data_IF_197448382057
#
_entry.id   IF_197448382057
#
_cell.length_a   1.000
_cell.length_b   1.000
_cell.length_c   1.000
_cell.angle_alpha   90.00
_cell.angle_beta   90.00
_cell.angle_gamma   90.00
#
_symmetry.space_group_name_H-M   'P 1'
#
loop_
_entity.id
_entity.type
_entity.pdbx_description
1 polymer ?
#
# COMPACT_ATOMS: atom_id res chain seq x y z
N UNK A 1 53.27 31.63 6.94
CA UNK A 1 52.51 31.70 5.76
C UNK A 1 52.76 30.90 4.48
N UNK A 2 52.41 30.36 3.49
CA UNK A 2 50.85 30.37 3.18
C UNK A 2 50.22 29.25 3.04
N UNK A 3 48.78 29.20 3.77
CA UNK A 3 47.96 27.72 3.11
C UNK A 3 47.25 28.11 2.06
N UNK A 4 47.23 29.24 1.36
CA UNK A 4 46.27 29.88 0.92
C UNK A 4 45.59 29.15 -0.79
N UNK A 5 46.64 28.21 -1.14
CA UNK A 5 45.99 27.29 -2.35
C UNK A 5 45.41 25.70 -1.98
N UNK A 6 45.64 25.55 -0.64
CA UNK A 6 44.33 24.55 0.07
C UNK A 6 42.84 24.48 0.40
N UNK A 7 43.03 25.62 1.23
CA UNK A 7 41.50 25.95 1.57
C UNK A 7 40.74 26.53 0.56
N UNK A 8 41.35 27.07 -0.27
CA UNK A 8 40.09 27.88 -1.86
C UNK A 8 39.38 26.68 -2.19
N UNK A 9 40.83 25.48 -2.33
CA UNK A 9 40.16 24.54 -3.38
C UNK A 9 39.23 23.50 -2.51
N UNK A 10 39.34 23.61 -1.43
CA UNK A 10 38.92 22.74 -0.21
C UNK A 10 37.20 23.49 -0.30
N UNK A 11 36.74 24.54 -0.59
CA UNK A 11 35.92 25.50 -0.35
C UNK A 11 35.19 25.26 -1.97
N UNK A 12 36.08 25.15 -2.55
CA UNK A 12 35.26 25.04 -4.31
C UNK A 12 34.55 23.47 -4.14
N UNK A 13 35.07 22.61 -3.83
CA UNK A 13 35.28 21.70 -4.05
C UNK A 13 33.98 20.97 -2.57
N UNK A 14 33.76 21.22 -1.44
CA UNK A 14 32.59 21.59 -0.82
C UNK A 14 31.31 22.54 -1.52
N UNK A 15 31.52 23.41 -2.46
CA UNK A 15 30.80 23.99 -2.88
C UNK A 15 29.92 23.53 -3.80
N UNK A 16 30.84 22.41 -4.68
CA UNK A 16 30.47 21.81 -5.52
C UNK A 16 29.65 20.54 -5.52
N UNK A 17 29.92 19.93 -4.09
CA UNK A 17 29.02 18.83 -3.81
C UNK A 17 27.93 19.40 -3.03
N UNK A 18 27.63 20.35 -2.64
CA UNK A 18 26.85 20.97 -1.76
C UNK A 18 25.29 20.88 -2.95
N UNK A 19 26.02 21.79 -4.22
CA UNK A 19 25.37 21.98 -5.05
C UNK A 19 24.74 20.73 -5.80
N UNK A 20 25.79 19.62 -5.96
CA UNK A 20 25.15 18.80 -6.62
C UNK A 20 24.04 17.72 -5.55
N UNK A 21 24.45 18.08 -4.50
CA UNK A 21 23.85 16.66 -3.09
C UNK A 21 22.35 17.55 -3.10
N UNK A 22 22.18 19.28 -3.37
CA UNK A 22 20.83 19.71 -3.74
C UNK A 22 19.85 19.14 -5.08
N UNK A 23 20.62 19.33 -5.93
CA UNK A 23 19.77 18.71 -7.42
C UNK A 23 20.05 16.91 -7.26
N UNK A 24 20.67 16.38 -6.52
CA UNK A 24 20.48 14.52 -6.29
C UNK A 24 19.08 14.95 -5.45
N UNK A 25 19.37 15.57 -4.52
CA UNK A 25 18.26 15.23 -3.35
C UNK A 25 16.97 15.79 -3.92
N UNK A 26 16.46 17.03 -4.88
CA UNK A 26 15.58 17.46 -5.62
C UNK A 26 15.04 16.38 -6.99
N UNK A 27 16.00 16.44 -7.28
CA UNK A 27 15.33 15.18 -8.33
C UNK A 27 14.82 14.07 -7.90
N UNK A 28 15.31 13.33 -6.78
CA UNK A 28 14.93 12.04 -6.08
C UNK A 28 13.87 12.63 -5.11
N UNK A 29 12.99 13.95 -4.54
CA UNK A 29 11.82 13.89 -3.87
C UNK A 29 10.85 14.42 -5.58
N UNK A 30 11.53 14.89 -6.92
CA UNK A 30 10.52 15.22 -7.98
C UNK A 30 9.93 13.27 -8.15
N UNK A 31 11.23 12.65 -8.85
CA UNK A 31 11.01 11.38 -9.00
C UNK A 31 9.96 10.64 -8.38
N UNK A 32 9.95 10.37 -6.85
CA UNK A 32 9.09 10.02 -6.01
C UNK A 32 8.03 10.45 -6.23
N UNK A 33 7.88 11.34 -7.14
CA UNK A 33 5.97 12.22 -6.49
C UNK A 33 5.55 11.90 -8.21
N UNK A 34 6.97 11.98 -9.23
CA UNK A 34 6.05 11.40 -10.41
C UNK A 34 5.72 10.28 -10.47
N UNK A 35 6.39 9.36 -9.89
CA UNK A 35 6.12 7.74 -9.79
C UNK A 35 4.93 7.60 -8.96
N UNK A 36 4.19 8.44 -7.94
CA UNK A 36 3.13 8.25 -6.77
C UNK A 36 2.07 8.83 -7.81
N UNK A 37 1.91 9.79 -8.63
CA UNK A 37 1.25 10.54 -9.63
C UNK A 37 0.94 9.26 -10.42
N UNK A 38 1.91 8.79 -11.39
CA UNK A 38 1.59 8.01 -12.27
C UNK A 38 0.94 6.97 -11.51
N UNK A 39 1.13 6.42 -10.49
CA UNK A 39 0.40 5.33 -10.02
C UNK A 39 -1.68 5.43 -9.06
N UNK A 40 -1.17 6.45 -9.13
CA UNK A 40 -2.44 7.19 -9.17
C UNK A 40 -3.48 7.43 -10.21
N UNK A 41 -2.88 7.51 -11.37
CA UNK A 41 -3.25 7.89 -12.47
C UNK A 41 -3.84 6.44 -12.75
N UNK A 42 -3.42 5.30 -13.01
CA UNK A 42 -3.24 3.88 -12.85
C UNK A 42 -4.77 3.59 -12.33
N UNK A 43 -4.66 3.95 -10.81
CA UNK A 43 -5.60 3.78 -10.24
C UNK A 43 -7.26 4.18 -10.57
N UNK A 44 -7.03 5.51 -11.09
CA UNK A 44 -8.64 6.49 -11.49
C UNK A 44 -9.09 5.41 -12.53
N UNK A 45 -8.26 5.09 -13.50
CA UNK A 45 -8.51 4.24 -14.97
C UNK A 45 -8.66 2.99 -14.70
N UNK A 46 -8.39 2.02 -13.21
CA UNK A 46 -8.98 0.81 -13.17
C UNK A 46 -10.05 1.17 -12.28
N UNK A 47 -10.55 2.16 -11.53
CA UNK A 47 -11.81 2.62 -10.80
C UNK A 47 -13.45 2.58 -11.95
N UNK A 48 -12.72 3.62 -12.99
CA UNK A 48 -13.78 3.22 -14.16
C UNK A 48 -13.37 2.51 -14.87
N UNK A 49 -12.81 1.23 -14.90
CA UNK A 49 -13.03 -0.23 -15.72
C UNK A 49 -13.78 -0.96 -14.77
N UNK A 50 -13.86 -0.63 -13.41
CA UNK A 50 -14.57 -1.48 -12.56
C UNK A 50 -13.30 -2.63 -11.98
N UNK A 51 -11.96 -2.71 -12.07
CA UNK A 51 -11.08 -3.61 -12.05
C UNK A 51 -10.65 -3.34 -10.45
N UNK A 52 -11.79 -3.93 -9.41
CA UNK A 52 -11.47 -3.72 -7.96
C UNK A 52 -9.71 -4.54 -7.43
N UNK A 53 -9.65 -5.71 -7.95
CA UNK A 53 -8.61 -6.31 -7.53
C UNK A 53 -7.40 -5.26 -7.81
N UNK A 54 -7.43 -4.61 -8.69
CA UNK A 54 -6.04 -3.40 -9.81
C UNK A 54 -5.47 -2.52 -8.51
N UNK A 55 -7.07 -1.79 -8.20
CA UNK A 55 -7.58 -0.75 -7.37
C UNK A 55 -6.53 -1.08 -5.85
N UNK A 56 -7.16 -2.30 -5.26
CA UNK A 56 -6.29 -3.09 -4.34
C UNK A 56 -5.13 -2.82 -3.88
N UNK A 57 -4.56 -3.75 -4.99
CA UNK A 57 -2.82 -3.55 -5.18
C UNK A 57 -2.04 -2.16 -5.42
N UNK A 58 -2.86 -1.52 -5.95
CA UNK A 58 -2.03 0.38 -6.26
C UNK A 58 -2.19 0.81 -4.56
N UNK A 59 -2.98 0.51 -4.12
CA UNK A 59 -3.59 1.52 -2.78
C UNK A 59 -2.80 0.43 -1.91
N UNK A 60 -2.80 -0.68 -1.79
CA UNK A 60 -1.68 -1.38 -0.87
C UNK A 60 0.10 -0.88 -1.50
N UNK A 61 0.38 -0.76 -2.60
CA UNK A 61 1.33 -0.12 -2.80
C UNK A 61 1.28 1.41 -2.26
N UNK A 62 0.58 2.17 -2.41
CA UNK A 62 0.79 3.75 -2.27
C UNK A 62 0.90 3.99 -0.21
N UNK A 63 0.40 2.89 0.16
CA UNK A 63 0.04 3.36 1.89
C UNK A 63 1.73 2.63 2.32
N UNK A 64 2.54 2.17 1.70
CA UNK A 64 4.01 2.19 2.21
C UNK A 64 3.24 0.75 3.03
N UNK A 65 2.48 0.11 3.19
CA UNK A 65 2.18 -1.07 4.28
C UNK A 65 2.70 -2.49 3.18
N UNK A 66 3.92 -2.58 3.37
CA UNK A 66 4.40 -3.78 3.15
C UNK A 66 4.62 -4.60 4.23
N UNK A 67 3.12 -5.05 4.69
CA UNK A 67 3.04 -5.75 5.42
C UNK A 67 3.23 -7.31 5.07
N UNK A 68 4.12 -8.25 4.46
CA UNK A 68 3.57 -9.45 4.35
C UNK A 68 2.69 -10.12 5.86
N UNK A 69 1.10 -9.60 5.57
CA UNK A 69 0.65 -10.27 6.61
C UNK A 69 0.12 -11.83 5.77
N UNK A 70 1.13 -12.89 5.73
CA UNK A 70 0.83 -13.73 6.08
C UNK A 70 0.28 -14.28 7.42
N UNK A 71 -0.93 -13.48 7.79
CA UNK A 71 -1.64 -13.63 9.08
C UNK A 71 -2.06 -15.19 9.09
N UNK A 72 -1.35 -16.25 10.16
CA UNK A 72 -1.89 -17.25 9.96
C UNK A 72 -3.60 -17.89 10.39
N UNK A 73 -4.13 -18.21 9.15
CA UNK A 73 -5.43 -18.40 9.38
C UNK A 73 -5.89 -19.37 10.24
N UNK A 74 -6.67 -19.20 11.51
CA UNK A 74 -6.88 -20.05 12.34
C UNK A 74 -8.74 -20.54 11.67
N UNK A 75 -8.51 -21.96 12.14
CA UNK A 75 -9.85 -22.82 12.02
C UNK A 75 -10.70 -22.21 13.19
N UNK A 76 -11.74 -22.82 13.22
CA UNK A 76 -12.86 -22.47 14.49
C UNK A 76 -12.73 -23.03 16.27
N UNK A 77 -11.70 -23.36 15.72
CA UNK A 77 -11.28 -24.01 17.17
C UNK A 77 -9.65 -23.59 17.79
N UNK A 78 -9.53 -22.76 16.86
CA UNK A 78 -8.42 -21.58 17.21
C UNK A 78 -7.09 -22.23 16.92
N UNK A 79 -6.74 -23.09 15.99
CA UNK A 79 -5.87 -23.87 15.50
C UNK A 79 -5.24 -23.12 14.36
N UNK A 80 -3.94 -23.40 14.04
CA UNK A 80 -3.15 -22.80 13.12
C UNK A 80 -3.24 -23.69 11.44
N UNK A 81 -3.98 -22.58 10.58
CA UNK A 81 -3.96 -23.80 9.37
C UNK A 81 -2.66 -23.40 8.20
N UNK A 82 -1.70 -24.30 8.52
CA UNK A 82 -0.20 -24.29 7.76
C UNK A 82 -0.39 -24.91 6.55
N UNK A 83 -1.68 -25.28 5.86
CA UNK A 83 -1.35 -25.85 3.91
C UNK A 83 -2.46 -24.78 3.68
N UNK A 84 -2.05 -24.65 2.14
CA UNK A 84 -2.99 -23.93 1.06
C UNK A 84 -4.13 -24.52 0.89
N UNK A 85 -4.29 -25.79 1.07
CA UNK A 85 -6.06 -26.83 1.17
C UNK A 85 -6.68 -26.29 2.08
N UNK A 86 -6.05 -26.16 3.18
CA UNK A 86 -6.83 -26.40 4.52
C UNK A 86 -7.62 -24.78 4.68
N UNK A 87 -6.38 -23.72 4.31
CA UNK A 87 -6.63 -22.22 4.70
C UNK A 87 -7.78 -22.20 3.49
N UNK A 88 -8.32 -22.85 2.21
CA UNK A 88 -9.22 -22.39 1.43
C UNK A 88 -10.52 -23.37 1.81
N UNK A 89 -10.30 -24.56 2.16
CA UNK A 89 -11.34 -24.68 2.80
C UNK A 89 -11.95 -23.78 4.30
N UNK A 90 -11.06 -23.23 4.77
CA UNK A 90 -11.68 -22.78 5.89
C UNK A 90 -12.13 -20.85 5.36
N UNK A 91 -11.84 -20.73 4.39
CA UNK A 91 -12.19 -19.87 3.92
C UNK A 91 -13.62 -20.22 3.05
N UNK A 92 -13.92 -21.00 2.25
CA UNK A 92 -14.98 -21.61 1.65
C UNK A 92 -16.09 -21.82 3.00
N UNK A 93 -15.80 -22.07 3.90
CA UNK A 93 -16.69 -22.18 5.29
C UNK A 93 -17.59 -21.28 5.98
N UNK A 94 -16.42 -20.16 6.22
CA UNK A 94 -16.74 -19.07 6.11
C UNK A 94 -17.89 -18.17 5.21
N UNK A 95 -17.43 -18.27 4.19
CA UNK A 95 -18.24 -17.44 3.28
C UNK A 95 -19.55 -18.27 3.11
N UNK A 96 -19.25 -19.42 2.98
CA UNK A 96 -21.05 -20.29 3.24
C UNK A 96 -21.60 -19.96 4.31
N UNK A 97 -21.17 -19.99 5.56
CA UNK A 97 -21.95 -19.31 6.52
C UNK A 97 -21.80 -17.57 6.73
N UNK A 98 -21.84 -17.08 5.44
CA UNK A 98 -21.94 -15.49 6.35
C UNK A 98 -22.84 -15.02 4.88
N UNK A 99 -22.76 -15.88 3.72
CA UNK A 99 -23.71 -15.30 2.77
C UNK A 99 -24.65 -16.35 2.49
N UNK A 100 -24.79 -17.17 3.03
CA UNK A 100 -26.22 -17.78 2.79
C UNK A 100 -27.12 -18.33 3.87
N UNK A 101 -26.93 -17.21 5.33
CA UNK A 101 -27.85 -17.07 6.07
C UNK A 101 -29.67 -17.33 5.68
N UNK A 102 -30.27 -17.98 6.90
CA UNK A 102 -31.57 -17.44 6.19
C UNK A 102 -32.23 -16.50 6.32
N UNK A 103 -33.30 -16.11 6.10
CA UNK A 103 -33.73 -14.67 6.24
C UNK A 103 -34.48 -14.54 7.74
N UNK A 104 -33.80 -13.76 8.58
CA UNK A 104 -34.07 -13.61 10.30
C UNK A 104 -35.89 -13.20 9.95
N UNK A 105 -36.12 -14.18 11.20
CA UNK A 105 -37.33 -14.32 12.03
C UNK A 105 -37.67 -13.62 12.03
N UNK A 106 -36.85 -12.33 12.50
CA UNK A 106 -37.98 -10.97 12.81
C UNK A 106 -37.42 -9.52 11.87
N UNK A 107 -38.73 -9.79 11.16
CA UNK A 107 -38.87 -8.74 10.07
C UNK A 107 -38.39 -6.95 10.69
N UNK A 108 -37.07 -6.53 10.53
CA UNK A 108 -37.06 -5.10 10.61
C UNK A 108 -37.99 -4.03 10.50
N UNK A 109 -39.13 -3.74 10.91
CA UNK A 109 -40.15 -2.62 10.81
C UNK A 109 -38.90 -1.33 10.79
N UNK A 110 -38.63 -1.15 9.37
CA UNK A 110 -37.98 0.51 9.26
C UNK A 110 -39.52 1.57 9.26
N UNK A 111 -39.08 2.34 9.65
CA UNK A 111 -39.77 3.41 9.32
C UNK A 111 -39.84 4.51 8.61
N UNK A 112 -41.03 4.46 7.75
CA UNK A 112 -40.17 5.51 6.74
C UNK A 112 -39.78 7.02 6.57
N UNK A 113 -39.07 7.20 6.19
CA UNK A 113 -37.64 8.94 6.27
C UNK A 113 -39.15 9.71 6.44
N UNK A 114 -38.65 10.86 6.76
CA UNK A 114 -39.17 12.01 6.66
C UNK A 114 -38.88 12.71 5.70
#
# INVERSE_FOLDING_TARGET
MCQTHSERIKEKLRTKYTECNKKVKTATRKNKRDFMEDLAKETESAASNQRMGQIYQVTKQLSGKNAKINMPIKDKNNNMLTTERDQYLRWKEHFQEVLNRKDPDNIAIIPEAP
#
